data_IF_401218105416
#
_entry.id   IF_401218105416
#
_cell.length_a   1.000
_cell.length_b   1.000
_cell.length_c   1.000
_cell.angle_alpha   90.00
_cell.angle_beta   90.00
_cell.angle_gamma   90.00
#
_symmetry.space_group_name_H-M   'P 1'
#
loop_
_entity.id
_entity.type
_entity.pdbx_description
1 polymer ?
#
# COMPACT_ATOMS: atom_id res chain seq x y z
N UNK A 1 17.20 -11.15 10.19
CA UNK A 1 16.62 -10.43 8.83
C UNK A 1 15.12 -11.09 9.49
N UNK A 2 14.16 -9.92 9.02
CA UNK A 2 12.85 -10.11 9.51
C UNK A 2 12.09 -11.55 8.26
N UNK A 3 11.36 -12.13 8.10
CA UNK A 3 10.38 -13.01 7.20
C UNK A 3 9.54 -12.43 6.46
N UNK A 4 9.60 -11.70 5.07
CA UNK A 4 8.98 -10.87 4.17
C UNK A 4 8.45 -11.72 3.34
N UNK A 5 6.86 -11.54 3.10
CA UNK A 5 5.60 -12.14 2.11
C UNK A 5 6.17 -11.24 0.93
N UNK A 6 6.51 -12.55 -0.07
CA UNK A 6 6.61 -12.31 -1.51
C UNK A 6 5.06 -12.42 -2.39
N UNK A 7 4.49 -11.20 -2.16
CA UNK A 7 2.68 -11.43 -2.76
C UNK A 7 2.97 -11.69 -4.35
N UNK A 8 4.13 -11.51 -5.07
CA UNK A 8 4.25 -10.76 -6.51
C UNK A 8 3.26 -10.23 -7.53
N UNK A 9 3.29 -9.69 -8.73
CA UNK A 9 2.30 -9.21 -9.35
C UNK A 9 1.82 -9.85 -10.71
N UNK A 10 0.55 -9.88 -10.96
CA UNK A 10 -0.59 -10.45 -11.49
C UNK A 10 -1.66 -9.39 -12.11
N UNK A 11 -1.44 -9.57 -13.54
CA UNK A 11 -2.57 -8.37 -14.11
C UNK A 11 -3.47 -8.49 -13.58
N UNK A 12 -4.27 -7.68 -13.51
CA UNK A 12 -5.98 -7.30 -13.06
C UNK A 12 -5.92 -7.85 -11.21
N UNK A 13 -5.24 -8.33 -11.01
CA UNK A 13 -5.15 -9.05 -9.45
C UNK A 13 -4.27 -8.30 -8.44
N UNK A 14 -4.81 -7.75 -7.33
CA UNK A 14 -4.14 -7.39 -6.34
C UNK A 14 -3.89 -8.35 -5.23
N UNK A 15 -2.58 -8.87 -5.57
CA UNK A 15 -2.33 -10.02 -4.95
C UNK A 15 -2.12 -10.09 -3.06
N UNK A 16 -1.97 -8.94 -2.85
CA UNK A 16 -1.33 -8.15 -1.34
C UNK A 16 -2.93 -8.93 -0.47
N UNK A 17 -4.13 -8.32 -0.93
CA UNK A 17 -5.78 -8.47 -0.42
C UNK A 17 -5.73 -9.83 0.23
N UNK A 18 -5.54 -11.50 -0.41
CA UNK A 18 -5.45 -12.88 0.46
C UNK A 18 -4.13 -12.47 1.89
N UNK A 19 -3.21 -11.91 1.41
CA UNK A 19 -1.99 -11.80 2.50
C UNK A 19 -2.57 -11.20 4.08
N UNK A 20 -2.85 -9.98 3.51
CA UNK A 20 -3.48 -9.14 4.49
C UNK A 20 -4.47 -9.76 6.08
N UNK A 21 -5.63 -10.52 4.73
CA UNK A 21 -6.63 -11.52 5.54
C UNK A 21 -6.14 -12.58 6.29
N UNK A 22 -5.21 -13.07 5.39
CA UNK A 22 -4.51 -14.82 6.42
C UNK A 22 -3.76 -14.26 7.23
N UNK A 23 -2.63 -13.54 7.25
CA UNK A 23 -2.07 -12.77 8.39
C UNK A 23 -2.83 -11.42 9.66
N UNK A 24 -3.80 -11.05 9.10
CA UNK A 24 -4.80 -10.74 10.27
C UNK A 24 -4.35 -9.13 10.03
N UNK A 25 -3.61 -8.74 9.80
CA UNK A 25 -3.04 -7.47 9.48
C UNK A 25 -4.46 -6.37 9.30
N UNK A 26 -4.10 -5.56 10.23
CA UNK A 26 -5.67 -4.56 10.72
C UNK A 26 -4.61 -3.00 10.01
N UNK A 27 -3.66 -3.27 9.89
CA UNK A 27 -3.32 -1.62 9.50
C UNK A 27 -2.22 -1.59 8.65
N UNK A 28 -2.11 -1.50 7.07
CA UNK A 28 -1.78 -1.48 6.51
C UNK A 28 -1.08 -0.32 5.10
N UNK A 29 0.35 -0.20 5.59
CA UNK A 29 1.18 1.18 5.15
C UNK A 29 1.72 1.00 3.39
N UNK A 30 1.37 1.97 3.14
CA UNK A 30 2.20 1.34 1.18
C UNK A 30 1.61 3.21 1.02
N UNK A 31 2.67 2.94 -0.23
CA UNK A 31 2.51 4.34 -1.43
C UNK A 31 1.89 4.44 -2.71
N UNK A 32 1.65 3.03 -2.86
CA UNK A 32 0.82 2.90 -4.14
C UNK A 32 -0.96 2.81 -3.92
N UNK A 33 -1.63 3.12 -4.96
CA UNK A 33 -2.83 3.56 -4.89
C UNK A 33 -3.54 2.04 -4.46
N UNK A 34 -2.66 0.62 -5.63
CA UNK A 34 -3.16 -0.76 -5.02
C UNK A 34 -2.84 -1.34 -3.46
N UNK A 35 -2.03 -0.45 -2.70
CA UNK A 35 -1.82 -0.82 -1.14
C UNK A 35 -2.88 -0.37 -0.47
N UNK A 36 -3.72 1.04 -0.80
CA UNK A 36 -4.57 1.65 -0.33
C UNK A 36 -6.08 0.62 -0.47
N UNK A 37 -6.36 0.61 -1.89
CA UNK A 37 -7.11 -0.25 -1.87
C UNK A 37 -6.99 -2.12 -1.40
N UNK A 38 -5.75 -2.64 -1.57
CA UNK A 38 -5.40 -4.06 -0.85
C UNK A 38 -6.13 -3.87 0.72
N UNK A 39 -6.18 -2.98 1.58
CA UNK A 39 -6.40 -2.88 2.87
C UNK A 39 -7.90 -2.59 2.70
N UNK A 40 -8.20 -1.67 2.08
CA UNK A 40 -9.77 -1.88 2.35
C UNK A 40 -10.61 -2.78 1.81
N UNK A 41 -10.02 -3.81 0.97
CA UNK A 41 -10.65 -5.18 0.29
C UNK A 41 -10.38 -6.10 1.01
N UNK A 42 -9.28 -6.14 2.07
CA UNK A 42 -9.32 -6.81 3.44
C UNK A 42 -9.92 -6.45 4.68
N UNK A 43 -10.61 -4.93 4.27
CA UNK A 43 -11.32 -5.08 6.20
C UNK A 43 -10.05 -4.44 6.77
N UNK A 44 -9.25 -3.66 6.53
CA UNK A 44 -7.52 -3.31 6.95
C UNK A 44 -7.98 -1.63 6.78
N UNK A 45 -7.44 -1.13 8.31
CA UNK A 45 -7.08 0.53 7.81
C UNK A 45 -5.67 0.59 6.71
N UNK A 46 -6.17 1.31 5.73
CA UNK A 46 -5.00 1.45 4.60
C UNK A 46 -4.15 3.26 5.09
N UNK A 47 -3.25 3.20 4.76
CA UNK A 47 -2.77 4.36 5.79
C UNK A 47 -1.11 4.81 4.75
N UNK A 48 -1.56 5.70 3.73
CA UNK A 48 -0.47 6.07 2.86
C UNK A 48 0.91 6.52 3.60
N UNK A 49 2.12 6.24 2.49
CA UNK A 49 2.87 7.10 2.85
C UNK A 49 3.68 7.41 1.15
N UNK A 50 4.19 8.80 1.37
CA UNK A 50 5.02 9.28 0.55
C UNK A 50 5.83 9.10 -0.52
N UNK A 51 5.79 8.40 -1.83
CA UNK A 51 6.22 8.33 -2.72
C UNK A 51 7.77 9.03 -2.90
N UNK A 52 8.80 9.18 -2.41
CA UNK A 52 10.10 9.97 -2.81
C UNK A 52 9.76 10.79 -4.02
N UNK A 53 10.28 11.99 -4.63
CA UNK A 53 9.82 12.71 -5.64
C UNK A 53 11.27 12.23 -6.73
N UNK A 54 12.20 11.72 -6.27
CA UNK A 54 13.39 11.40 -6.96
C UNK A 54 12.96 9.80 -7.12
N UNK A 55 12.31 9.12 -7.32
CA UNK A 55 11.88 7.50 -7.62
C UNK A 55 11.76 7.04 -9.26
N UNK A 56 12.42 6.81 -9.32
CA UNK A 56 12.11 6.19 -11.18
C UNK A 56 10.67 5.76 -11.39
N UNK A 57 9.96 5.51 -10.45
CA UNK A 57 8.40 4.90 -10.72
C UNK A 57 7.61 6.01 -10.78
N UNK A 58 7.87 6.25 -12.12
CA UNK A 58 6.52 7.72 -11.81
C UNK A 58 5.17 7.56 -13.18
N UNK A 59 3.95 7.87 -13.13
CA UNK A 59 4.22 9.50 -12.30
C UNK A 59 4.01 8.60 -10.79
N UNK A 60 3.98 9.70 -9.98
CA UNK A 60 4.20 9.96 -8.56
C UNK A 60 2.11 9.46 -8.61
N UNK A 61 1.91 8.36 -7.68
CA UNK A 61 0.27 8.83 -6.97
C UNK A 61 0.03 9.72 -6.27
N UNK A 62 -1.55 10.26 -6.46
CA UNK A 62 -1.95 11.44 -5.81
C UNK A 62 -2.10 10.67 -4.19
N UNK A 63 -1.68 10.91 -2.98
CA UNK A 63 -1.53 10.59 -1.81
C UNK A 63 -2.83 11.34 -1.38
N UNK A 64 -3.45 11.05 -0.97
CA UNK A 64 -4.76 10.90 -0.47
C UNK A 64 -6.65 10.88 -0.73
N UNK A 65 -5.91 10.70 -2.45
CA UNK A 65 -7.30 10.98 -3.36
C UNK A 65 -8.25 9.84 -3.42
N UNK A 66 -7.74 8.80 -2.60
CA UNK A 66 -9.01 7.68 -1.98
C UNK A 66 -9.83 7.92 -0.99
N UNK A 67 -9.52 9.28 -0.22
CA UNK A 67 -9.83 9.76 1.17
C UNK A 67 -9.30 8.71 2.15
N UNK A 68 -7.40 8.26 2.25
CA UNK A 68 -7.32 7.75 3.01
C UNK A 68 -6.46 8.79 3.64
N UNK A 69 -5.52 8.03 5.23
CA UNK A 69 -4.84 9.18 5.65
C UNK A 69 -3.23 9.24 5.34
N UNK A 70 -3.08 10.10 5.43
CA UNK A 70 -1.50 10.32 4.89
C UNK A 70 -0.80 10.66 6.02
N UNK A 71 0.39 9.93 6.17
CA UNK A 71 1.82 10.61 6.76
C UNK A 71 2.23 11.74 6.47
N UNK A 72 2.81 12.51 6.98
CA UNK A 72 3.34 13.62 7.08
C UNK A 72 4.54 13.46 7.06
N UNK A 73 5.69 14.14 5.88
CA UNK A 73 6.72 14.19 5.76
C UNK A 73 7.44 12.72 5.70
N UNK A 74 6.72 11.48 4.60
CA UNK A 74 6.93 10.49 5.14
C UNK A 74 7.50 10.20 3.82
N UNK A 75 8.78 10.75 3.02
CA UNK A 75 9.29 10.62 1.81
C UNK A 75 10.56 10.49 2.02
N UNK A 76 10.54 10.51 3.41
CA UNK A 76 12.91 10.51 3.31
C UNK A 76 12.71 9.50 4.12
#
# INVERSE_FOLDING_TARGET
MNKVIFSGFRAGQNTKVSWIKQKNIRIFYGDADSDITAARDAGARGIRVLRAANSSYQPLPEAGDLGEEVIVDSQY
#
